data_IF_253479505830
#
_entry.id   IF_253479505830
#
_cell.length_a   1.000
_cell.length_b   1.000
_cell.length_c   1.000
_cell.angle_alpha   90.00
_cell.angle_beta   90.00
_cell.angle_gamma   90.00
#
_symmetry.space_group_name_H-M   'P 1'
#
loop_
_entity.id
_entity.type
_entity.pdbx_description
1 polymer ?
#
# COMPACT_ATOMS: atom_id res chain seq x y z
N UNK A 1 3.71 -12.96 11.02
CA UNK A 1 2.84 -12.52 9.73
C UNK A 1 1.44 -13.07 10.47
N UNK A 2 0.70 -11.92 10.22
CA UNK A 2 -1.12 -12.00 10.54
C UNK A 2 -2.12 -11.91 9.38
N UNK A 3 -2.51 -12.83 9.75
CA UNK A 3 -3.80 -12.66 8.44
C UNK A 3 -5.14 -12.53 8.95
N UNK A 4 -5.98 -11.41 8.40
CA UNK A 4 -7.12 -10.60 9.08
C UNK A 4 -8.29 -10.98 7.88
N UNK A 5 -9.05 -12.20 8.17
CA UNK A 5 -10.13 -12.52 7.57
C UNK A 5 -11.39 -12.40 7.89
N UNK A 6 -11.86 -10.78 6.50
CA UNK A 6 -12.93 -9.98 6.40
C UNK A 6 -13.92 -10.42 5.94
N UNK A 7 -15.23 -10.50 6.05
CA UNK A 7 -16.33 -10.84 5.33
C UNK A 7 -16.54 -10.34 3.55
N UNK A 8 -16.16 -9.09 3.54
CA UNK A 8 -15.63 -7.91 2.58
C UNK A 8 -15.45 -6.89 2.43
N UNK A 9 -14.74 -6.41 1.50
CA UNK A 9 -14.18 -5.12 0.95
C UNK A 9 -14.55 -3.99 2.37
N UNK A 10 -15.78 -3.78 2.10
CA UNK A 10 -16.32 -3.05 3.51
C UNK A 10 -15.25 -2.57 4.57
N UNK A 11 -15.56 -4.22 5.13
CA UNK A 11 -15.22 -4.47 6.30
C UNK A 11 -13.31 -4.72 6.23
N UNK A 12 -13.18 -4.78 4.96
CA UNK A 12 -11.08 -4.77 4.96
C UNK A 12 -11.33 -3.32 5.45
N UNK A 13 -12.29 -2.45 4.73
CA UNK A 13 -11.51 -0.90 4.64
C UNK A 13 -11.71 -0.33 5.84
N UNK A 14 -12.79 -0.58 6.46
CA UNK A 14 -12.94 -0.21 7.97
C UNK A 14 -11.88 -0.77 9.38
N UNK A 15 -11.53 -1.76 8.86
CA UNK A 15 -10.50 -2.75 9.48
C UNK A 15 -9.19 -1.75 9.29
N UNK A 16 -8.80 -1.74 8.08
CA UNK A 16 -7.40 -1.03 7.99
C UNK A 16 -7.39 0.40 7.94
N UNK A 17 -8.48 1.12 8.32
CA UNK A 17 -8.90 2.55 8.63
C UNK A 17 -8.63 2.84 10.37
N UNK A 18 -8.96 1.84 10.85
CA UNK A 18 -9.23 1.74 12.42
C UNK A 18 -7.93 1.06 12.58
N UNK A 19 -7.04 0.66 12.24
CA UNK A 19 -5.50 0.03 12.62
C UNK A 19 -4.99 1.17 12.16
N UNK A 20 -4.60 1.64 11.16
CA UNK A 20 -3.76 2.79 10.48
C UNK A 20 -3.79 3.92 12.02
N UNK A 21 -5.49 4.29 12.27
CA UNK A 21 -5.70 5.52 12.97
C UNK A 21 -5.57 5.50 14.50
N UNK A 22 -5.13 3.97 15.15
CA UNK A 22 -4.95 3.35 16.40
C UNK A 22 -4.04 3.83 16.09
N UNK A 23 -2.41 3.07 14.93
CA UNK A 23 -1.36 3.68 14.99
C UNK A 23 -0.73 4.82 15.40
N UNK A 24 -1.20 5.63 14.58
CA UNK A 24 -1.06 6.90 14.75
C UNK A 24 -1.01 7.55 16.08
N UNK A 25 -2.59 7.29 16.44
CA UNK A 25 -3.19 7.73 18.18
C UNK A 25 -1.76 7.00 18.90
N UNK A 26 -1.60 5.98 19.09
CA UNK A 26 -0.72 5.36 20.09
C UNK A 26 0.55 5.56 19.90
N UNK A 27 1.22 6.17 18.76
CA UNK A 27 2.33 6.64 18.63
C UNK A 27 2.70 8.25 19.12
N UNK A 28 1.56 8.99 19.28
CA UNK A 28 1.37 10.38 19.38
C UNK A 28 2.34 11.26 18.99
N UNK A 29 1.92 11.22 17.42
CA UNK A 29 3.41 12.17 17.24
C UNK A 29 3.29 13.87 17.11
N UNK A 30 4.15 14.38 16.94
CA UNK A 30 4.26 15.76 16.83
C UNK A 30 5.21 16.24 15.73
N UNK A 31 5.71 17.44 16.06
CA UNK A 31 6.45 17.71 14.71
C UNK A 31 7.48 17.48 14.62
N UNK A 32 8.77 17.19 15.71
CA UNK A 32 9.45 16.96 15.72
C UNK A 32 10.04 15.42 15.82
N UNK A 33 9.13 14.85 15.89
CA UNK A 33 8.63 13.43 16.14
C UNK A 33 7.69 13.10 15.28
N UNK A 34 7.12 13.15 14.00
CA UNK A 34 5.84 12.93 12.81
C UNK A 34 5.99 11.35 13.41
N UNK A 35 4.76 10.69 12.82
CA UNK A 35 4.44 9.25 12.59
C UNK A 35 4.41 9.07 10.85
N UNK A 36 5.33 8.34 10.45
CA UNK A 36 5.57 8.36 8.66
C UNK A 36 5.07 6.87 8.12
N UNK A 37 3.94 7.08 7.34
CA UNK A 37 2.60 6.75 6.40
C UNK A 37 3.14 6.07 5.12
N UNK A 38 3.51 4.86 4.67
CA UNK A 38 3.58 4.59 3.43
C UNK A 38 2.41 4.39 3.00
N UNK A 39 1.99 4.89 1.59
CA UNK A 39 0.35 4.90 1.25
C UNK A 39 0.52 4.57 -0.66
N UNK A 40 -0.35 3.49 -0.97
CA UNK A 40 -0.59 2.67 -1.80
C UNK A 40 -1.41 3.70 -3.01
N UNK A 41 -1.47 3.61 -4.20
CA UNK A 41 -2.57 4.08 -4.80
C UNK A 41 -3.68 2.84 -5.40
N UNK A 42 -4.21 3.18 -6.40
CA UNK A 42 -5.02 2.32 -6.94
C UNK A 42 -6.78 1.31 -6.67
N UNK A 43 -7.32 0.99 -7.00
CA UNK A 43 -8.92 0.50 -6.29
C UNK A 43 -8.90 0.51 -4.60
N UNK A 44 -8.27 -0.42 -4.61
CA UNK A 44 -8.24 -1.55 -2.95
C UNK A 44 -8.33 -0.90 -2.10
N UNK A 45 -7.51 0.58 -1.55
CA UNK A 45 -7.16 1.50 -0.90
C UNK A 45 -8.27 2.71 -0.20
N UNK A 46 -8.67 2.60 -1.92
CA UNK A 46 -9.83 3.80 -1.69
C UNK A 46 -10.83 3.81 -0.66
N UNK A 47 -11.25 2.30 -0.19
CA UNK A 47 -12.55 2.30 0.89
C UNK A 47 -11.87 2.53 2.11
N UNK A 48 -10.59 2.44 2.41
CA UNK A 48 -9.22 2.75 3.71
C UNK A 48 -9.65 4.25 3.65
N UNK A 49 -9.07 5.02 2.14
CA UNK A 49 -8.86 6.55 2.74
C UNK A 49 -10.42 7.20 2.94
N UNK A 50 -11.42 6.69 1.76
CA UNK A 50 -13.00 7.44 2.61
C UNK A 50 -12.91 7.08 4.00
N UNK A 51 -12.60 5.71 4.66
CA UNK A 51 -12.70 5.33 6.08
C UNK A 51 -12.33 6.32 7.14
N UNK A 52 -10.76 6.83 6.62
CA UNK A 52 -9.72 7.29 7.33
C UNK A 52 -10.35 9.15 7.03
N UNK A 53 -10.72 9.26 6.12
CA UNK A 53 -11.58 10.77 6.19
C UNK A 53 -12.89 10.39 7.03
N UNK A 54 -13.28 9.57 7.25
CA UNK A 54 -14.85 9.73 8.29
C UNK A 54 -14.40 9.86 9.69
N UNK A 55 -13.09 8.76 9.76
CA UNK A 55 -12.31 9.53 11.37
C UNK A 55 -11.89 10.45 11.05
N UNK A 56 -11.20 11.18 10.00
CA UNK A 56 -10.81 12.51 10.73
C UNK A 56 -11.59 13.22 10.90
N UNK A 57 -12.74 13.21 10.19
CA UNK A 57 -14.18 14.14 10.09
C UNK A 57 -14.79 13.99 11.91
N UNK A 58 -14.71 13.00 12.12
CA UNK A 58 -15.32 12.51 13.46
C UNK A 58 -13.94 12.94 14.52
N UNK A 59 -13.09 13.61 13.92
CA UNK A 59 -11.85 14.32 15.59
C UNK A 59 -10.97 12.85 15.85
N UNK A 60 -11.32 11.64 15.15
CA UNK A 60 -11.05 10.26 16.20
C UNK A 60 -9.36 10.38 15.68
N UNK A 61 -8.97 11.03 14.26
CA UNK A 61 -7.21 11.00 13.83
C UNK A 61 -7.28 12.16 13.46
N UNK A 62 -5.86 12.98 14.14
CA UNK A 62 -5.39 13.77 12.88
C UNK A 62 -4.28 13.60 11.86
N UNK A 63 -3.91 14.27 11.14
CA UNK A 63 -2.44 13.75 9.90
C UNK A 63 -2.04 14.88 10.07
N UNK A 64 -2.08 16.26 11.12
CA UNK A 64 -1.21 17.25 11.26
C UNK A 64 0.17 16.84 11.16
N UNK A 65 0.53 15.86 12.15
CA UNK A 65 1.90 15.60 12.67
C UNK A 65 1.96 13.90 11.59
N UNK A 66 1.59 13.88 10.57
CA UNK A 66 1.87 12.81 9.73
C UNK A 66 2.90 12.73 8.50
N UNK A 67 3.61 12.17 8.10
CA UNK A 67 4.42 12.52 6.97
C UNK A 67 4.49 11.32 6.19
N UNK A 68 3.69 11.36 4.94
CA UNK A 68 3.18 10.06 3.92
C UNK A 68 4.31 10.60 2.85
N UNK A 69 4.57 8.56 2.41
CA UNK A 69 5.79 8.13 1.57
C UNK A 69 4.50 7.43 0.53
N UNK A 70 4.19 7.85 -1.37
CA UNK A 70 3.75 6.68 -1.60
C UNK A 70 4.68 6.02 -2.52
N UNK A 71 3.92 4.80 -2.85
CA UNK A 71 5.01 3.36 -3.31
C UNK A 71 5.99 3.82 -4.90
N UNK A 72 4.79 4.84 -5.83
CA UNK A 72 5.30 4.70 -6.92
C UNK A 72 4.54 6.12 -7.64
N UNK A 73 5.34 6.46 -8.92
CA UNK A 73 4.82 6.96 -9.73
C UNK A 73 4.89 7.25 -10.91
N UNK A 74 4.16 7.43 -12.42
CA UNK A 74 4.45 7.30 -13.82
C UNK A 74 5.39 8.36 -14.08
N UNK A 75 6.56 7.51 -15.00
CA UNK A 75 7.30 8.10 -15.46
C UNK A 75 6.78 9.32 -17.10
N UNK A 76 7.02 10.52 -16.63
CA UNK A 76 6.65 11.17 -18.20
C UNK A 76 4.96 11.78 -18.39
N UNK A 77 4.27 11.34 -17.03
CA UNK A 77 2.93 11.64 -16.58
C UNK A 77 3.10 13.06 -15.98
N UNK A 78 2.36 14.08 -16.49
CA UNK A 78 2.20 15.47 -15.19
C UNK A 78 1.80 15.24 -13.94
N UNK A 79 2.15 15.89 -12.93
CA UNK A 79 1.60 15.59 -11.59
C UNK A 79 -0.10 15.99 -11.66
N UNK A 80 -0.64 17.09 -12.71
CA UNK A 80 -1.68 17.75 -12.82
C UNK A 80 -2.81 16.68 -13.49
N UNK A 81 -1.77 16.19 -14.45
CA UNK A 81 -3.31 14.91 -15.22
C UNK A 81 -4.08 13.68 -13.95
N UNK A 82 -4.75 14.02 -14.27
CA UNK A 82 -5.97 12.89 -13.81
C UNK A 82 -5.44 11.54 -13.40
N UNK A 83 -4.87 10.67 -14.00
CA UNK A 83 -4.04 9.48 -13.63
C UNK A 83 -2.80 9.53 -13.25
N UNK A 84 -2.28 10.59 -12.65
CA UNK A 84 -1.33 10.47 -11.73
C UNK A 84 -1.54 10.16 -10.48
N UNK A 85 -0.38 9.42 -10.13
CA UNK A 85 -1.04 9.42 -8.78
C UNK A 85 -0.41 10.90 -7.48
N UNK A 86 0.28 11.17 -7.87
CA UNK A 86 0.12 12.55 -7.57
C UNK A 86 -1.32 13.06 -7.49
N UNK A 87 -2.72 12.94 -8.71
CA UNK A 87 -3.66 13.51 -8.80
C UNK A 87 -4.48 12.73 -7.86
N UNK A 88 -4.26 10.81 -8.27
CA UNK A 88 -5.28 10.51 -7.29
C UNK A 88 -4.77 10.35 -5.99
N UNK A 89 -4.13 10.76 -5.07
CA UNK A 89 -4.02 11.06 -4.18
C UNK A 89 -4.43 11.99 -3.36
N UNK A 90 -4.00 12.98 -4.21
CA UNK A 90 -4.72 14.28 -3.45
C UNK A 90 -6.37 14.49 -3.81
N UNK A 91 -7.04 14.12 -4.73
CA UNK A 91 -8.18 14.12 -4.90
C UNK A 91 -9.05 12.71 -3.72
N UNK A 92 -8.35 12.13 -3.54
CA UNK A 92 -9.07 10.50 -3.07
C UNK A 92 -8.75 10.77 -1.29
N UNK A 93 -7.60 11.42 -1.13
CA UNK A 93 -7.04 11.60 0.45
C UNK A 93 -6.91 12.62 0.82
N UNK A 94 -5.83 13.17 -0.20
CA UNK A 94 -5.01 14.39 1.05
C UNK A 94 -5.58 15.53 1.20
N UNK A 95 -6.70 16.35 -0.02
CA UNK A 95 -7.58 17.16 0.17
C UNK A 95 -8.40 17.09 0.99
N UNK A 96 -8.64 15.97 1.84
CA UNK A 96 -9.80 15.62 2.87
C UNK A 96 -9.27 15.84 4.46
N UNK A 97 -8.36 15.72 4.37
CA UNK A 97 -7.81 15.67 5.78
C UNK A 97 -6.69 16.91 6.22
N UNK A 98 -6.42 16.94 7.33
CA UNK A 98 -4.94 17.89 7.90
C UNK A 98 -4.01 17.79 7.77
N UNK A 99 -3.45 16.25 7.02
CA UNK A 99 -1.85 16.60 6.26
C UNK A 99 -0.98 17.98 5.78
N UNK A 100 0.01 18.09 6.24
CA UNK A 100 0.32 19.73 5.70
C UNK A 100 1.02 18.83 4.50
N UNK A 101 1.04 20.09 3.05
CA UNK A 101 1.62 19.76 2.19
C UNK A 101 2.86 18.86 2.13
N UNK A 102 4.38 20.07 2.81
CA UNK A 102 5.57 19.83 3.12
C UNK A 102 5.82 17.86 3.55
N UNK A 103 4.24 17.63 4.51
CA UNK A 103 4.99 16.30 4.80
C UNK A 103 4.47 15.36 4.00
N UNK A 104 4.04 15.64 2.68
CA UNK A 104 3.25 14.29 1.60
C UNK A 104 4.93 14.54 0.61
N UNK A 105 5.06 13.23 0.41
CA UNK A 105 6.46 12.59 -0.27
C UNK A 105 5.49 11.72 -1.04
N UNK A 106 5.66 12.16 -2.36
CA UNK A 106 5.22 10.94 -3.86
C UNK A 106 6.42 11.62 -4.87
N UNK A 107 6.79 10.61 -5.34
CA UNK A 107 7.97 10.02 -6.11
C UNK A 107 7.80 11.27 -7.54
N UNK A 108 8.85 12.15 -8.03
CA UNK A 108 9.09 12.72 -9.28
C UNK A 108 9.26 11.82 -10.42
N UNK A 109 7.94 11.37 -11.39
CA UNK A 109 8.50 11.00 -12.12
C UNK A 109 8.83 11.94 -13.29
N UNK A 110 8.91 12.85 -13.45
CA UNK A 110 9.43 14.32 -14.35
C UNK A 110 10.44 15.11 -13.69
N UNK A 111 11.48 14.47 -12.76
CA UNK A 111 12.71 14.76 -12.44
C UNK A 111 13.58 14.49 -13.58
N UNK A 112 14.78 15.75 -13.72
CA UNK A 112 15.81 15.77 -14.97
C UNK A 112 16.56 14.27 -14.91
N UNK A 113 16.82 14.06 -13.68
CA UNK A 113 17.55 12.68 -13.22
C UNK A 113 16.83 11.29 -12.29
N UNK A 114 16.11 10.72 -12.99
CA UNK A 114 15.56 9.72 -12.03
C UNK A 114 16.09 8.62 -11.25
N UNK A 115 17.43 8.88 -11.19
CA UNK A 115 18.36 7.82 -10.36
C UNK A 115 18.48 8.51 -9.06
N UNK A 116 18.85 10.26 -9.65
CA UNK A 116 19.15 11.05 -8.29
C UNK A 116 17.75 11.01 -7.84
N UNK A 117 16.74 10.96 -8.55
CA UNK A 117 15.26 11.15 -7.82
C UNK A 117 15.33 9.92 -6.90
N UNK A 118 15.31 8.65 -6.94
CA UNK A 118 15.11 7.37 -6.69
C UNK A 118 15.94 7.53 -5.00
N UNK A 119 17.42 8.20 -5.06
CA UNK A 119 18.19 8.01 -4.52
C UNK A 119 17.96 9.34 -2.96
N UNK A 120 17.31 10.10 -3.76
CA UNK A 120 16.95 11.47 -2.94
C UNK A 120 15.58 10.97 -2.03
N UNK A 121 14.83 9.97 -2.57
CA UNK A 121 13.89 9.55 -1.94
C UNK A 121 13.73 8.76 -0.66
N UNK A 122 15.05 7.89 -1.22
CA UNK A 122 15.48 6.66 0.00
C UNK A 122 16.27 7.41 0.83
N UNK A 123 17.09 8.22 0.64
CA UNK A 123 17.78 9.24 1.78
C UNK A 123 16.60 10.03 2.42
N UNK A 124 15.28 10.69 2.04
CA UNK A 124 14.38 11.10 2.66
C UNK A 124 13.76 10.41 3.76
N UNK A 125 13.27 9.11 3.37
CA UNK A 125 12.95 8.24 4.39
C UNK A 125 13.51 7.55 5.01
N UNK A 126 14.72 7.56 4.79
CA UNK A 126 16.16 7.35 6.06
C UNK A 126 15.95 8.71 7.12
N UNK A 127 15.84 9.67 6.86
CA UNK A 127 16.09 10.94 7.79
C UNK A 127 15.19 10.83 8.57
N UNK A 128 13.81 10.14 7.99
CA UNK A 128 12.65 10.14 9.11
C UNK A 128 12.87 8.92 10.12
N UNK A 129 13.88 8.27 10.07
CA UNK A 129 14.41 7.12 10.38
C UNK A 129 13.67 5.50 9.85
N UNK A 130 12.86 5.56 8.75
CA UNK A 130 12.42 4.34 8.10
C UNK A 130 10.51 4.73 8.11
N UNK A 131 10.25 4.32 7.82
CA UNK A 131 8.35 3.83 8.02
C UNK A 131 7.82 3.13 9.00
N UNK A 132 7.13 3.62 10.15
CA UNK A 132 6.13 3.23 11.00
C UNK A 132 5.67 2.26 10.09
N UNK A 133 4.56 3.03 9.44
CA UNK A 133 3.61 1.80 8.78
C UNK A 133 3.13 1.78 7.33
N UNK A 134 3.84 1.00 6.66
CA UNK A 134 3.13 0.81 5.18
C UNK A 134 2.35 0.08 5.19
N UNK A 135 1.28 0.94 4.10
CA UNK A 135 -0.04 0.49 4.01
C UNK A 135 0.15 0.09 2.44
N UNK A 136 -0.37 -1.39 1.94
CA UNK A 136 -0.10 -1.86 0.38
C UNK A 136 -1.39 -2.37 0.40
N UNK A 137 -1.31 -2.80 -1.10
CA UNK A 137 -2.05 -3.32 -2.10
C UNK A 137 -0.60 -4.93 -2.91
N UNK A 138 -1.99 -5.40 -3.63
CA UNK A 138 -0.88 -5.93 -4.37
C UNK A 138 -1.58 -6.86 -5.66
N UNK A 139 -0.63 -6.70 -6.58
CA UNK A 139 -0.85 -7.09 -8.00
C UNK A 139 -2.02 -8.49 -8.02
N UNK A 140 -2.62 -8.92 -9.02
CA UNK A 140 -3.00 -9.97 -9.36
C UNK A 140 -2.14 -11.89 -9.62
N UNK A 141 -0.67 -10.75 -9.44
CA UNK A 141 0.53 -11.63 -9.98
C UNK A 141 1.30 -11.57 -8.89
N UNK A 142 1.06 -10.85 -7.85
CA UNK A 142 1.41 -10.86 -6.18
C UNK A 142 2.58 -10.03 -6.28
N UNK A 143 2.60 -8.61 -7.26
CA UNK A 143 3.51 -7.61 -7.15
C UNK A 143 3.34 -6.85 -6.21
N UNK A 144 4.06 -6.30 -5.16
CA UNK A 144 4.07 -4.73 -4.37
C UNK A 144 4.47 -3.64 -5.03
N UNK A 145 3.71 -2.61 -5.38
CA UNK A 145 4.34 -1.50 -6.10
C UNK A 145 4.37 -1.89 -7.13
N UNK A 146 5.40 -1.32 -8.10
CA UNK A 146 5.85 -1.45 -9.66
C UNK A 146 6.68 -3.01 -9.44
N UNK A 147 6.82 -3.58 -8.50
CA UNK A 147 8.04 -5.09 -7.87
C UNK A 147 7.58 -6.19 -8.91
N UNK A 148 7.21 -6.34 -10.16
CA UNK A 148 6.84 -7.34 -10.94
C UNK A 148 7.36 -8.66 -10.66
N UNK A 149 7.06 -9.59 -11.09
CA UNK A 149 7.25 -11.26 -11.24
C UNK A 149 9.39 -10.89 -11.85
N UNK A 150 9.92 -11.98 -11.03
CA UNK A 150 11.03 -11.48 -11.41
C UNK A 150 12.37 -10.22 -10.60
N UNK A 151 11.56 -9.17 -9.60
CA UNK A 151 12.04 -8.31 -9.00
C UNK A 151 12.84 -8.67 -8.00
N UNK A 152 13.96 -8.28 -7.78
CA UNK A 152 14.73 -8.96 -6.41
C UNK A 152 14.26 -8.50 -5.07
N UNK A 153 14.08 -9.70 -3.92
CA UNK A 153 13.32 -9.24 -3.00
C UNK A 153 14.54 -8.12 -2.12
N UNK A 154 15.45 -7.53 -1.88
CA UNK A 154 16.34 -6.64 -1.99
C UNK A 154 16.66 -5.66 -2.47
N UNK A 155 15.38 -5.19 -3.71
CA UNK A 155 15.32 -4.07 -4.41
C UNK A 155 15.12 -2.91 -3.34
N UNK A 156 15.80 -1.68 -3.79
CA UNK A 156 15.69 -0.60 -3.70
C UNK A 156 14.86 0.65 -4.52
N UNK A 157 14.27 1.42 -4.33
CA UNK A 157 13.72 2.73 -4.85
C UNK A 157 14.64 2.72 -6.71
N UNK A 158 13.74 2.90 -7.55
CA UNK A 158 14.00 2.47 -9.08
C UNK A 158 13.12 2.78 -9.95
N UNK A 159 13.91 3.16 -11.26
CA UNK A 159 12.79 2.84 -12.23
C UNK A 159 12.62 2.04 -12.43
N UNK A 160 11.10 1.68 -13.18
CA UNK A 160 10.98 0.24 -13.60
C UNK A 160 10.06 0.17 -14.89
N UNK A 161 10.62 -0.40 -15.96
CA UNK A 161 9.40 -0.56 -16.98
C UNK A 161 8.50 -1.07 -16.82
N UNK A 162 7.29 -1.02 -16.76
CA UNK A 162 6.24 -2.07 -16.93
C UNK A 162 5.87 -2.91 -18.01
N UNK A 163 5.56 -4.23 -17.41
CA UNK A 163 4.70 -5.29 -17.96
C UNK A 163 3.56 -5.01 -18.86
N UNK A 164 3.41 -5.74 -20.29
CA UNK A 164 2.54 -5.54 -20.92
C UNK A 164 1.43 -5.65 -19.89
N UNK A 165 1.55 -6.94 -19.41
CA UNK A 165 0.28 -7.04 -18.80
C UNK A 165 -0.16 -6.10 -17.41
N UNK A 166 0.73 -5.20 -17.09
CA UNK A 166 0.71 -4.26 -16.20
C UNK A 166 -0.20 -2.93 -17.01
N UNK A 167 0.63 -3.12 -18.22
CA UNK A 167 -0.24 -1.73 -18.99
C UNK A 167 -1.23 -2.16 -19.13
N UNK A 168 -1.88 -3.39 -19.98
CA UNK A 168 -2.93 -3.55 -20.34
C UNK A 168 -4.21 -3.60 -19.12
N UNK A 169 -3.77 -3.84 -17.59
CA UNK A 169 -4.39 -3.37 -16.84
C UNK A 169 -4.95 -2.44 -16.12
N UNK A 170 -4.27 -1.27 -16.74
CA UNK A 170 -3.93 -0.23 -16.40
C UNK A 170 -4.94 0.66 -17.25
N UNK A 171 -4.75 0.22 -18.67
CA UNK A 171 -5.53 0.64 -19.54
C UNK A 171 -6.87 1.53 -19.41
N UNK A 172 -7.85 0.50 -18.35
CA UNK A 172 -8.87 1.13 -17.88
C UNK A 172 -8.92 2.53 -17.47
N UNK A 173 -7.94 2.94 -16.97
CA UNK A 173 -7.83 4.38 -16.41
C UNK A 173 -7.66 5.31 -17.77
N UNK A 174 -6.90 4.97 -18.89
CA UNK A 174 -6.49 5.63 -19.85
C UNK A 174 -7.58 5.24 -21.16
N UNK A 175 -8.60 5.75 -20.70
CA UNK A 175 -9.32 5.38 -21.84
C UNK A 175 -9.96 4.05 -22.41
N UNK A 176 -9.36 2.98 -22.06
CA UNK A 176 -8.98 1.45 -22.65
C UNK A 176 -7.86 1.46 -23.91
N UNK A 177 -7.24 2.64 -23.75
CA UNK A 177 -5.84 2.79 -24.86
C UNK A 177 -4.69 2.52 -24.15
N UNK A 178 -4.32 1.76 -24.68
CA UNK A 178 -3.17 0.87 -23.73
C UNK A 178 -1.68 1.92 -24.57
N UNK A 179 -1.94 2.65 -25.08
CA UNK A 179 -0.52 3.67 -25.95
C UNK A 179 -0.74 4.66 -25.19
N UNK A 180 -1.77 5.36 -24.25
CA UNK A 180 -1.56 6.42 -23.65
C UNK A 180 -1.26 5.84 -22.29
N UNK A 181 -1.22 4.65 -22.02
CA UNK A 181 -0.41 4.50 -20.60
C UNK A 181 1.02 4.46 -20.78
N UNK A 182 1.67 5.26 -19.32
CA UNK A 182 3.06 5.34 -19.20
C UNK A 182 3.48 3.95 -19.52
N UNK A 183 4.75 3.81 -19.94
CA UNK A 183 5.55 2.51 -20.54
C UNK A 183 6.49 2.32 -19.02
N UNK A 184 7.10 3.30 -18.35
CA UNK A 184 7.74 2.90 -17.30
C UNK A 184 7.19 4.25 -15.85
N UNK A 185 7.96 3.78 -14.87
CA UNK A 185 7.60 4.28 -12.98
C UNK A 185 8.89 3.90 -12.51
N UNK A 186 8.48 5.15 -11.54
CA UNK A 186 9.55 5.29 -10.38
C UNK A 186 8.63 4.32 -9.33
N UNK A 187 9.42 3.37 -8.71
CA UNK A 187 9.05 2.70 -7.29
C UNK A 187 10.07 2.50 -6.33
N UNK A 188 9.42 2.44 -5.23
CA UNK A 188 9.69 1.69 -3.78
C UNK A 188 10.29 0.13 -4.48
N UNK A 189 11.40 -0.13 -3.73
CA UNK A 189 11.59 -1.21 -3.74
C UNK A 189 11.11 -2.65 -2.55
N UNK A 190 11.17 -3.56 -3.25
CA UNK A 190 10.37 -4.53 -1.93
C UNK A 190 11.10 -4.23 -0.84
N UNK A 191 12.46 -4.29 -0.79
CA UNK A 191 13.16 -4.39 0.47
C UNK A 191 13.18 -2.83 1.29
N UNK A 192 12.78 -1.88 0.48
CA UNK A 192 12.29 -0.89 0.98
C UNK A 192 10.91 -0.78 1.78
N UNK A 193 10.36 -1.64 1.02
CA UNK A 193 9.02 -1.55 2.11
C UNK A 193 9.20 -2.73 3.12
N UNK A 194 10.08 -3.92 2.85
CA UNK A 194 10.41 -4.40 4.17
C UNK A 194 10.76 -4.06 5.30
N UNK A 195 11.92 -3.01 4.94
CA UNK A 195 12.40 -1.67 6.17
C UNK A 195 11.34 -1.14 6.74
N UNK A 196 10.38 -0.96 6.47
CA UNK A 196 9.49 -0.51 7.19
C UNK A 196 9.04 -1.59 8.90
N UNK A 197 8.92 -0.30 9.60
CA UNK A 197 8.64 -1.41 10.99
C UNK A 197 7.06 -2.13 11.09
N UNK A 198 6.11 -1.07 10.38
CA UNK A 198 5.05 -2.28 10.39
C UNK A 198 4.76 -2.88 8.24
N UNK A 199 4.13 -3.59 8.07
CA UNK A 199 3.33 -3.62 6.85
C UNK A 199 1.99 -4.29 6.58
N UNK A 200 1.37 -3.35 6.33
CA UNK A 200 0.23 -3.55 6.52
C UNK A 200 -1.34 -3.80 4.90
N UNK A 201 -0.84 -5.41 4.12
CA UNK A 201 -1.33 -5.62 2.52
C UNK A 201 -2.84 -5.51 2.75
N UNK A 202 -3.25 -4.84 1.78
CA UNK A 202 -5.03 -5.39 1.95
C UNK A 202 -5.38 -5.97 0.61
N UNK A 203 -5.95 -6.75 0.69
CA UNK A 203 -6.73 -8.06 -0.73
C UNK A 203 -7.84 -8.09 -0.64
N UNK A 204 -8.18 -7.92 -1.83
CA UNK A 204 -9.59 -8.20 -2.44
C UNK A 204 -10.29 -8.62 -3.22
N UNK A 205 -10.90 -9.76 -3.04
CA UNK A 205 -11.63 -10.55 -4.49
C UNK A 205 -10.82 -11.32 -4.88
N UNK A 206 -12.00 -12.31 -5.95
CA UNK A 206 -11.42 -13.57 -6.34
C UNK A 206 -10.11 -13.67 -7.19
N UNK A 207 -9.73 -12.57 -8.09
CA UNK A 207 -9.16 -12.27 -8.77
C UNK A 207 -7.51 -11.96 -7.71
N UNK A 208 -7.50 -11.94 -6.66
CA UNK A 208 -6.37 -11.89 -5.81
C UNK A 208 -5.88 -13.33 -5.39
N UNK A 209 -6.96 -14.26 -5.31
CA UNK A 209 -7.08 -15.40 -4.68
C UNK A 209 -5.12 -16.49 -4.71
N UNK A 210 -5.14 -16.53 -6.04
CA UNK A 210 -3.54 -16.91 -6.25
C UNK A 210 -2.16 -15.98 -5.65
N UNK A 211 -2.35 -14.92 -5.39
CA UNK A 211 -1.90 -14.26 -5.22
C UNK A 211 -1.19 -13.98 -3.52
N UNK A 212 -3.03 -13.78 -3.52
CA UNK A 212 -2.61 -14.10 -1.32
C UNK A 212 -1.86 -16.02 -1.19
N UNK A 213 -2.47 -16.52 -1.65
CA UNK A 213 -2.13 -18.33 -1.72
C UNK A 213 -0.18 -18.37 -1.70
N UNK A 214 0.19 -17.55 -2.28
CA UNK A 214 1.91 -17.72 -2.37
C UNK A 214 2.36 -16.34 -1.53
N UNK A 215 1.54 -15.60 -0.78
CA UNK A 215 1.89 -14.90 0.23
C UNK A 215 1.51 -15.68 1.79
N UNK A 216 1.09 -16.51 1.51
CA UNK A 216 0.42 -17.21 2.96
C UNK A 216 1.38 -18.50 3.17
N UNK A 217 1.00 -19.35 1.81
CA UNK A 217 1.64 -20.98 2.03
C UNK A 217 2.35 -21.01 1.03
N UNK A 218 2.89 -20.21 0.30
CA UNK A 218 3.73 -20.74 -1.24
C UNK A 218 5.04 -20.42 -0.58
N UNK A 219 6.02 -20.80 -1.15
CA UNK A 219 7.46 -20.48 -0.81
C UNK A 219 7.80 -19.14 -1.11
N UNK A 220 9.16 -18.32 -0.75
CA UNK A 220 9.42 -17.32 -0.55
C UNK A 220 10.23 -17.19 -2.36
N UNK A 221 9.86 -16.75 -3.08
CA UNK A 221 10.74 -16.20 -4.22
C UNK A 221 10.25 -15.07 -4.78
N UNK A 222 11.16 -14.44 -5.78
CA UNK A 222 11.02 -13.03 -6.49
C UNK A 222 9.55 -13.20 -7.45
N UNK A 223 9.52 -14.35 -7.84
CA UNK A 223 8.42 -14.92 -9.04
C UNK A 223 6.94 -13.80 -8.10
N UNK A 224 6.73 -14.30 -7.14
CA UNK A 224 5.83 -13.66 -5.89
C UNK A 224 6.10 -12.89 -5.18
N UNK A 225 6.55 -11.12 -5.50
CA UNK A 225 7.15 -10.48 -4.50
C UNK A 225 6.59 -10.51 -3.29
N UNK A 226 5.25 -10.93 -3.18
CA UNK A 226 4.43 -10.43 -1.66
C UNK A 226 4.91 -11.63 -0.87
N UNK A 227 5.59 -12.71 -1.69
CA UNK A 227 5.91 -14.30 -0.44
C UNK A 227 6.84 -13.33 0.26
N UNK A 228 7.61 -12.00 0.21
CA UNK A 228 8.84 -11.92 1.21
C UNK A 228 8.00 -11.65 2.36
N UNK A 229 6.75 -10.98 2.77
CA UNK A 229 6.35 -10.44 3.25
C UNK A 229 6.21 -11.73 5.26
N UNK A 230 6.37 -13.19 4.54
CA UNK A 230 6.46 -13.94 5.57
C UNK A 230 7.69 -13.88 6.33
N UNK A 231 8.48 -13.34 5.66
CA UNK A 231 10.09 -12.81 6.51
C UNK A 231 9.63 -11.53 7.55
N UNK A 232 8.68 -10.98 7.07
CA UNK A 232 8.73 -9.81 7.95
C UNK A 232 8.00 -9.67 10.07
N UNK A 233 8.75 -9.10 10.41
CA UNK A 233 8.29 -9.31 11.55
C UNK A 233 7.08 -9.45 12.68
N UNK A 234 6.19 -7.38 11.81
CA UNK A 234 5.22 -7.42 12.28
C UNK A 234 4.19 -7.03 10.29
N UNK A 235 4.48 -8.03 9.86
CA UNK A 235 3.79 -7.91 8.60
C UNK A 235 2.22 -8.78 8.86
N UNK A 236 0.84 -7.71 8.32
CA UNK A 236 0.13 -7.97 8.41
C UNK A 236 -1.02 -8.08 7.02
N UNK A 237 -1.73 -9.48 6.40
CA UNK A 237 -2.64 -8.97 5.25
C UNK A 237 -4.11 -8.94 5.98
N UNK A 238 -4.66 -7.86 5.57
CA UNK A 238 -6.11 -8.37 5.62
C UNK A 238 -6.69 -8.23 4.36
N UNK A 239 -7.46 -9.31 4.35
CA UNK A 239 -8.19 -9.75 3.44
C UNK A 239 -9.83 -10.28 3.09
N UNK A 240 -10.53 -9.86 2.41
CA UNK A 240 -12.05 -11.04 2.64
C UNK A 240 -11.72 -12.29 2.03
N UNK A 241 -13.44 -13.30 2.37
CA UNK A 241 -13.30 -14.10 2.45
C UNK A 241 -13.41 -14.57 0.69
N UNK A 242 -13.48 -13.70 0.02
CA UNK A 242 -13.49 -14.23 -1.85
C UNK A 242 -11.87 -14.64 -2.26
N UNK A 243 -11.32 -13.45 -1.69
CA UNK A 243 -9.46 -13.85 -2.20
C UNK A 243 -9.22 -15.52 -0.97
N UNK A 244 -9.57 -15.90 -0.60
CA UNK A 244 -9.29 -16.86 0.55
C UNK A 244 -9.20 -18.26 -0.13
N UNK A 245 -9.94 -18.19 -1.34
CA UNK A 245 -10.59 -19.33 -2.06
C UNK A 245 -9.47 -20.45 -2.52
N UNK A 246 -7.90 -19.84 -2.88
CA UNK A 246 -6.81 -20.90 -3.04
C UNK A 246 -6.38 -20.92 -1.41
N UNK A 247 -6.15 -20.82 -0.32
CA UNK A 247 -5.63 -21.23 0.95
C UNK A 247 -6.54 -22.54 1.46
N UNK A 248 -5.73 -23.58 1.78
CA UNK A 248 -6.51 -24.67 2.92
C UNK A 248 -7.33 -24.19 3.61
N UNK A 249 -8.52 -24.63 3.36
CA UNK A 249 -9.23 -24.72 4.53
C UNK A 249 -8.79 -24.62 5.97
N UNK A 250 -7.33 -25.52 6.36
CA UNK A 250 -7.18 -25.81 7.93
C UNK A 250 -6.55 -24.21 7.69
N UNK A 251 -5.85 -23.91 7.26
CA UNK A 251 -5.03 -22.45 7.25
C UNK A 251 -6.34 -21.29 7.29
N UNK A 252 -6.87 -21.10 6.14
CA UNK A 252 -8.33 -20.52 6.76
C UNK A 252 -8.94 -20.67 8.07
N UNK A 253 -9.35 -21.25 8.70
CA UNK A 253 -9.50 -21.75 9.86
C UNK A 253 -8.65 -21.68 11.07
N UNK A 254 -7.53 -21.77 10.40
CA UNK A 254 -6.33 -21.30 11.73
C UNK A 254 -6.19 -19.69 12.18
N UNK A 255 -6.62 -19.06 11.24
CA UNK A 255 -6.12 -17.66 11.23
C UNK A 255 -7.50 -16.60 11.75
N UNK A 256 -8.60 -17.70 11.23
CA UNK A 256 -9.77 -17.03 12.10
C UNK A 256 -10.23 -17.67 13.52
N UNK A 257 -9.53 -18.34 14.09
CA UNK A 257 -9.47 -18.78 15.43
C UNK A 257 -8.21 -17.84 16.21
N UNK A 258 -7.42 -17.65 15.76
CA UNK A 258 -6.07 -17.01 16.62
C UNK A 258 -6.60 -15.38 16.70
N UNK A 259 -7.32 -15.05 15.14
CA UNK A 259 -7.60 -13.63 15.18
C UNK A 259 -8.95 -13.19 15.39
N UNK A 260 -9.67 -14.33 16.23
CA UNK A 260 -10.80 -14.12 16.44
C UNK A 260 -11.52 -12.56 17.11
N UNK A 261 -10.35 -12.40 18.00
CA UNK A 261 -10.90 -11.30 18.93
C UNK A 261 -10.35 -9.92 18.49
N UNK A 262 -9.37 -10.09 17.20
CA UNK A 262 -9.08 -8.96 16.47
C UNK A 262 -9.68 -8.51 14.60
N UNK A 263 -10.81 -9.45 15.02
CA UNK A 263 -11.42 -9.12 13.76
C UNK A 263 -12.46 -7.79 13.45
N UNK A 264 -12.86 -7.19 14.61
CA UNK A 264 -13.98 -6.36 14.87
C UNK A 264 -12.71 -5.29 15.34
N UNK A 265 -13.17 -3.76 13.95
CA UNK A 265 -12.42 -3.10 14.14
C UNK A 265 -12.85 -1.75 15.17
N UNK A 266 -11.76 -1.65 16.01
CA UNK A 266 -11.62 -0.41 17.09
C UNK A 266 -12.44 0.66 16.97
N UNK A 267 -13.20 1.26 15.97
CA UNK A 267 -14.10 2.52 16.07
C UNK A 267 -15.41 2.21 15.12
N UNK A 268 -15.41 1.25 14.64
CA UNK A 268 -16.46 0.54 13.71
C UNK A 268 -17.52 0.93 14.02
N UNK A 269 -18.06 0.22 15.79
CA UNK A 269 -18.77 0.21 16.76
C UNK A 269 -19.45 1.49 17.22
N UNK A 270 -18.78 2.73 17.28
CA UNK A 270 -19.75 3.74 17.85
C UNK A 270 -20.69 4.99 17.21
#
# INVERSE_FOLDING_TARGET
MRLIIQPNYQQISCWAASYVAKKINDFKPTAERPFVLGLPTGGTPLGTYKELINLYNKGVVSFQNVVTFNMDEYVGLPEEHPESYHSFMWNNFFSHVDVKKENVNILNGNAEDLVAECARYEAKIKSYGGIDLFLGGIGPDGHIAFNEPGSSLASRTRIKTLTTDTIIANSRFFDNDINKVPKTAVTVGVGTVMDAKEVLILVNGHNKAQALYHAVEGNITQMWTISVLQMHQSGIIVCDDAATVELKVGTVNYFKDIERDNLTPFSCNK
#
